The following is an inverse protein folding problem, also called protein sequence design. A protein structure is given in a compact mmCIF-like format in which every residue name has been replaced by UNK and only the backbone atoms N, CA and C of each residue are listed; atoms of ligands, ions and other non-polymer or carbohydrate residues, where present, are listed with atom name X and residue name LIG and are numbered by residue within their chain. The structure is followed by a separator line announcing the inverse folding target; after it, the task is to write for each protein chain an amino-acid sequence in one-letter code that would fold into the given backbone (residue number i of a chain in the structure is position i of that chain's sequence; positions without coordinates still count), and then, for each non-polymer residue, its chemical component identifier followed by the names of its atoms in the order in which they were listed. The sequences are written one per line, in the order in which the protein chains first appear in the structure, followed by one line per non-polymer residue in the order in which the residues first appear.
data_IF_204962378429
#
_entry.id   IF_204962378429
#
_cell.length_a   1.000
_cell.length_b   1.000
_cell.length_c   1.000
_cell.angle_alpha   90.00
_cell.angle_beta   90.00
_cell.angle_gamma   90.00
#
_symmetry.space_group_name_H-M   'P 1'
#
loop_
_entity.id
_entity.type
_entity.pdbx_description
1 polymer ?
#
# COMPACT_ATOMS: atom_id res chain seq x y z
N UNK A 1 45.92 -3.57 26.11
CA UNK A 1 45.54 -4.08 24.83
C UNK A 1 44.48 -3.82 24.20
N UNK A 2 43.73 -3.23 23.52
CA UNK A 2 42.59 -3.69 22.88
C UNK A 2 42.03 -4.39 21.67
N UNK A 3 41.15 -5.26 21.50
CA UNK A 3 40.59 -5.74 20.03
C UNK A 3 39.63 -5.96 20.37
N UNK A 4 38.77 -4.91 19.98
CA UNK A 4 37.01 -4.97 19.91
C UNK A 4 36.30 -6.11 19.06
N UNK A 5 35.41 -6.82 19.06
CA UNK A 5 34.45 -7.57 18.58
C UNK A 5 33.61 -6.41 18.37
N UNK A 6 32.91 -6.50 16.94
CA UNK A 6 32.08 -5.81 16.23
C UNK A 6 30.66 -6.37 15.82
N UNK A 7 29.68 -6.31 16.57
CA UNK A 7 28.15 -6.59 15.67
C UNK A 7 27.92 -8.04 16.15
N UNK A 8 27.30 -8.39 17.61
CA UNK A 8 26.82 -8.96 17.75
C UNK A 8 25.44 -9.04 18.62
N UNK A 9 24.63 -7.91 18.45
CA UNK A 9 23.99 -7.06 19.36
C UNK A 9 22.70 -6.27 18.59
N UNK A 10 21.79 -7.51 17.31
CA UNK A 10 20.82 -6.88 16.37
C UNK A 10 20.63 -8.59 15.98
N UNK A 11 19.88 -8.91 17.11
CA UNK A 11 18.76 -10.45 16.68
C UNK A 11 18.67 -11.04 17.49
N UNK A 12 17.89 -10.97 19.04
CA UNK A 12 17.33 -12.08 19.70
C UNK A 12 16.51 -11.13 20.37
N UNK A 13 15.24 -11.50 20.94
CA UNK A 13 14.54 -12.52 21.06
C UNK A 13 12.85 -12.02 21.58
N UNK A 14 12.15 -12.81 21.01
CA UNK A 14 10.42 -12.47 21.40
C UNK A 14 10.31 -12.40 23.24
N UNK A 15 9.21 -11.28 23.91
CA UNK A 15 8.55 -11.82 24.52
C UNK A 15 7.86 -11.19 24.91
N UNK A 16 5.83 -11.16 25.23
CA UNK A 16 4.95 -10.34 26.20
C UNK A 16 5.33 -10.99 27.29
N UNK A 17 4.77 -10.48 28.34
CA UNK A 17 3.72 -9.57 28.33
C UNK A 17 3.52 -8.24 29.69
N UNK A 18 1.77 -7.73 29.94
CA UNK A 18 1.10 -7.24 30.94
C UNK A 18 1.64 -5.75 31.47
N UNK A 19 0.58 -5.26 30.85
CA UNK A 19 -0.06 -3.86 32.02
C UNK A 19 0.42 -3.15 32.47
N UNK A 20 0.60 -1.50 32.60
CA UNK A 20 -0.11 -0.35 33.38
C UNK A 20 0.34 0.51 32.35
N UNK A 21 -0.17 1.81 33.35
CA UNK A 21 -0.12 3.17 32.61
C UNK A 21 -0.55 3.60 31.32
N UNK A 22 -1.07 3.62 30.41
CA UNK A 22 -1.75 4.40 29.14
C UNK A 22 -2.90 5.85 29.07
N UNK A 23 -2.80 6.52 30.53
CA UNK A 23 -3.36 7.62 31.15
C UNK A 23 -2.85 8.43 30.71
N UNK A 24 -1.37 8.89 30.33
CA UNK A 24 -1.05 10.27 30.08
C UNK A 24 -0.64 10.75 28.58
N UNK A 25 -0.73 9.80 28.01
CA UNK A 25 -0.44 9.95 26.28
C UNK A 25 -1.22 10.38 25.42
N UNK A 26 -2.76 10.21 25.82
CA UNK A 26 -3.78 10.21 25.28
C UNK A 26 -4.04 11.53 25.00
N UNK A 27 -3.74 13.04 26.20
CA UNK A 27 -4.06 13.88 26.56
C UNK A 27 -3.28 14.98 25.61
N UNK A 28 -2.34 14.38 24.76
CA UNK A 28 -1.26 15.11 23.95
C UNK A 28 -1.85 14.97 22.88
N UNK A 29 -3.05 14.42 22.10
CA UNK A 29 -2.87 14.25 20.84
C UNK A 29 -3.60 14.43 20.10
N UNK A 30 -4.56 15.43 20.94
CA UNK A 30 -6.07 15.98 20.46
C UNK A 30 -5.84 17.58 19.84
N UNK A 31 -4.90 18.02 19.18
CA UNK A 31 -4.26 19.31 18.67
C UNK A 31 -4.27 19.11 17.06
N UNK A 32 -4.29 18.14 15.98
CA UNK A 32 -4.47 17.97 15.12
C UNK A 32 -5.20 16.92 13.93
N UNK A 33 -6.43 17.43 14.35
CA UNK A 33 -7.61 17.04 13.45
C UNK A 33 -8.05 17.71 12.73
N UNK A 34 -6.69 17.32 11.42
CA UNK A 34 -7.20 17.61 10.42
C UNK A 34 -8.34 17.27 9.93
N UNK A 35 -9.51 17.64 9.86
CA UNK A 35 -10.37 16.67 9.14
C UNK A 35 -10.60 16.32 7.84
N UNK A 36 -9.95 15.54 7.63
CA UNK A 36 -9.77 14.30 6.39
C UNK A 36 -11.36 14.18 6.05
N UNK A 37 -11.74 15.16 5.26
CA UNK A 37 -12.63 14.87 4.47
C UNK A 37 -13.10 13.29 3.73
N UNK A 38 -14.00 13.16 3.87
CA UNK A 38 -13.80 11.09 3.82
C UNK A 38 -14.68 12.01 2.05
N UNK A 39 -13.49 12.18 1.05
CA UNK A 39 -13.91 11.85 -0.58
C UNK A 39 -14.82 11.05 -0.68
N UNK A 40 -16.09 11.35 -1.35
CA UNK A 40 -16.92 11.01 -1.60
C UNK A 40 -16.61 9.80 -2.44
N UNK A 41 -16.03 8.88 -2.02
CA UNK A 41 -15.82 7.22 -2.21
C UNK A 41 -17.19 5.90 -2.93
N UNK A 42 -17.41 7.55 -3.73
CA UNK A 42 -18.81 6.25 -5.02
C UNK A 42 -17.99 5.01 -5.14
N UNK A 43 -19.19 4.06 -4.81
CA UNK A 43 -18.97 2.96 -4.33
C UNK A 43 -18.29 2.10 -6.05
N UNK A 44 -16.79 2.21 -5.82
CA UNK A 44 -15.99 1.68 -6.80
C UNK A 44 -16.46 0.22 -6.86
N UNK A 45 -16.60 -0.08 -8.33
CA UNK A 45 -17.07 -1.93 -8.69
C UNK A 45 -15.42 -2.05 -8.78
N UNK A 46 -15.15 -3.77 -8.07
CA UNK A 46 -14.27 -4.05 -8.07
C UNK A 46 -14.11 -5.21 -9.28
N UNK A 47 -13.48 -5.91 -10.11
CA UNK A 47 -13.20 -7.10 -10.95
C UNK A 47 -11.87 -7.61 -10.84
N UNK A 48 -11.82 -8.60 -10.93
CA UNK A 48 -10.30 -9.34 -11.09
C UNK A 48 -10.66 -10.06 -12.46
N UNK A 49 -9.56 -9.94 -13.32
CA UNK A 49 -9.35 -10.44 -14.47
C UNK A 49 -8.39 -11.84 -14.67
N UNK A 50 -8.81 -12.81 -15.11
CA UNK A 50 -7.92 -13.61 -15.60
C UNK A 50 -7.75 -13.41 -16.87
N UNK A 51 -5.77 -13.17 -17.17
CA UNK A 51 -5.88 -12.96 -18.52
C UNK A 51 -4.76 -14.08 -18.76
N UNK A 52 -4.15 -14.35 -19.90
CA UNK A 52 -3.07 -14.75 -20.61
C UNK A 52 -1.21 -14.20 -19.89
N UNK A 53 -0.37 -14.86 -20.15
CA UNK A 53 0.47 -14.93 -18.86
C UNK A 53 1.31 -13.39 -19.70
N UNK A 54 1.22 -13.76 -21.62
CA UNK A 54 1.34 -13.11 -22.68
C UNK A 54 0.49 -11.71 -22.96
N UNK A 55 -0.48 -11.65 -22.72
CA UNK A 55 -1.40 -10.49 -23.02
C UNK A 55 -0.68 -9.51 -21.41
N UNK A 56 -0.72 -10.23 -20.21
CA UNK A 56 -0.57 -9.64 -19.09
C UNK A 56 0.67 -8.95 -19.09
N UNK A 57 2.05 -9.71 -19.75
CA UNK A 57 3.45 -8.99 -19.67
C UNK A 57 3.47 -7.67 -20.97
N UNK A 58 2.54 -8.34 -22.00
CA UNK A 58 2.47 -7.12 -22.84
C UNK A 58 2.08 -5.63 -22.43
N UNK A 59 0.82 -6.04 -22.01
CA UNK A 59 0.20 -4.67 -20.95
C UNK A 59 0.84 -4.29 -20.15
N UNK A 60 1.89 -4.89 -19.30
CA UNK A 60 2.39 -4.43 -18.03
C UNK A 60 3.50 -3.69 -18.75
N UNK A 61 4.15 -3.92 -20.10
CA UNK A 61 5.04 -3.12 -20.56
C UNK A 61 4.39 -1.89 -21.40
N UNK A 62 3.40 -1.77 -21.98
CA UNK A 62 3.02 -1.09 -22.49
C UNK A 62 2.54 0.44 -21.32
N UNK A 63 2.22 0.03 -20.59
CA UNK A 63 1.74 0.99 -19.11
C UNK A 63 3.29 1.45 -18.75
N UNK A 64 3.99 0.30 -18.85
CA UNK A 64 5.21 1.22 -18.61
C UNK A 64 6.00 2.10 -19.02
N UNK A 65 5.76 1.89 -20.65
CA UNK A 65 6.32 2.51 -21.48
C UNK A 65 5.21 4.25 -21.74
N UNK A 66 4.32 4.39 -21.78
CA UNK A 66 3.57 5.15 -21.76
C UNK A 66 3.13 6.20 -20.21
N UNK A 67 4.06 5.23 -18.96
CA UNK A 67 3.76 6.14 -17.55
C UNK A 67 2.62 5.71 -17.05
N UNK A 68 1.92 5.10 -17.16
CA UNK A 68 0.15 4.96 -17.23
C UNK A 68 -0.07 3.70 -16.20
N UNK A 69 -1.03 3.23 -15.77
CA UNK A 69 -1.17 2.38 -14.62
C UNK A 69 -1.50 0.74 -15.65
N UNK A 70 -1.19 -0.09 -15.68
CA UNK A 70 -1.96 -1.34 -15.96
C UNK A 70 -3.48 -1.38 -16.28
N UNK A 71 -4.05 -0.60 -14.53
CA UNK A 71 -5.57 -0.53 -15.08
C UNK A 71 -6.50 0.45 -15.59
N UNK A 72 -5.45 1.20 -15.75
CA UNK A 72 -5.98 2.88 -17.00
C UNK A 72 -6.19 2.13 -17.77
N UNK A 73 -4.91 1.21 -18.48
CA UNK A 73 -5.09 0.41 -19.80
C UNK A 73 -6.11 -0.37 -20.17
N UNK A 74 -6.49 -1.11 -18.97
CA UNK A 74 -7.68 -2.10 -19.22
C UNK A 74 -9.01 -1.56 -18.80
N UNK A 75 -8.99 -0.02 -18.37
CA UNK A 75 -10.14 0.77 -17.98
C UNK A 75 -11.10 1.43 -19.22
N UNK A 76 -9.71 1.73 -20.05
CA UNK A 76 -10.11 2.60 -21.36
C UNK A 76 -10.62 1.67 -22.14
N UNK A 77 -9.86 0.48 -22.82
CA UNK A 77 -9.59 -0.68 -23.57
C UNK A 77 -11.68 -1.23 -23.49
N UNK A 78 -11.67 -1.21 -21.64
CA UNK A 78 -12.96 -1.49 -21.83
C UNK A 78 -14.62 -0.78 -21.97
N UNK A 79 -13.85 0.67 -21.96
CA UNK A 79 -14.95 1.69 -22.25
C UNK A 79 -14.98 1.91 -23.51
N UNK A 80 -14.10 1.93 -24.16
CA UNK A 80 -14.02 1.59 -25.68
C UNK A 80 -14.84 0.46 -26.42
N UNK A 81 -14.31 -0.80 -25.74
CA UNK A 81 -15.61 -1.67 -26.12
C UNK A 81 -17.03 -1.67 -25.96
N UNK A 82 -17.46 -1.05 -25.37
CA UNK A 82 -18.67 -0.80 -24.21
C UNK A 82 -19.24 0.27 -25.43
N UNK A 83 -18.80 1.62 -25.35
CA UNK A 83 -18.85 2.46 -26.55
C UNK A 83 -19.26 2.19 -27.86
N UNK A 84 -18.32 1.39 -28.40
CA UNK A 84 -18.00 0.82 -29.93
C UNK A 84 -19.55 0.01 -30.07
#
# INVERSE_FOLDING_TARGET
MSKKAKFAGLLSEEETPTTKKKEDVLSAISSNTVTQETVNTGMKKKATYELDIELHKKLKLYAALNGITMTEVVEAAVKKYIDD
#
